data_IF_102394296192
#
_entry.id   IF_102394296192
#
_cell.length_a   1.000
_cell.length_b   1.000
_cell.length_c   1.000
_cell.angle_alpha   90.00
_cell.angle_beta   90.00
_cell.angle_gamma   90.00
#
_symmetry.space_group_name_H-M   'P 1'
#
loop_
_entity.id
_entity.type
_entity.pdbx_description
1 polymer ?
#
# COMPACT_ATOMS: atom_id res chain seq x y z
N UNK A 1 -2.89 -11.62 -10.29
CA UNK A 1 -1.86 -11.98 -10.47
C UNK A 1 -1.66 -12.81 -11.78
N UNK A 2 -1.29 -12.36 -12.99
CA UNK A 2 -0.94 -12.79 -14.34
C UNK A 2 0.12 -13.18 -14.64
N UNK A 3 0.74 -14.13 -14.96
CA UNK A 3 1.68 -14.49 -15.69
C UNK A 3 1.38 -14.72 -16.99
N UNK A 4 2.35 -14.14 -17.50
CA UNK A 4 2.10 -14.11 -19.40
C UNK A 4 4.06 -14.74 -19.59
N UNK A 5 3.72 -16.02 -19.91
CA UNK A 5 4.60 -16.95 -20.88
C UNK A 5 5.49 -15.72 -21.58
N UNK A 6 6.45 -15.92 -21.83
CA UNK A 6 7.98 -15.65 -23.14
C UNK A 6 8.00 -16.63 -23.66
N UNK A 7 8.06 -16.47 -24.85
CA UNK A 7 8.04 -17.71 -25.98
C UNK A 7 9.73 -17.50 -26.41
N UNK A 8 9.92 -18.73 -26.44
CA UNK A 8 11.64 -19.38 -26.89
C UNK A 8 11.36 -18.61 -28.48
N UNK A 9 12.64 -18.49 -28.81
CA UNK A 9 12.83 -17.77 -29.77
C UNK A 9 14.38 -18.50 -30.35
N UNK A 10 14.69 -19.65 -30.61
CA UNK A 10 16.28 -20.07 -30.90
C UNK A 10 16.16 -19.62 -32.55
N UNK A 11 17.30 -18.65 -32.77
CA UNK A 11 18.05 -18.65 -34.00
C UNK A 11 19.37 -18.69 -34.03
N UNK A 12 19.98 -19.55 -35.10
CA UNK A 12 20.93 -20.02 -35.17
C UNK A 12 22.08 -19.06 -35.55
N UNK A 13 23.66 -19.37 -34.58
CA UNK A 13 24.77 -18.41 -34.83
C UNK A 13 25.48 -19.11 -35.67
N UNK A 14 25.57 -18.55 -36.91
CA UNK A 14 27.30 -18.71 -37.80
C UNK A 14 27.96 -18.32 -36.83
N UNK A 15 29.15 -19.02 -36.49
CA UNK A 15 30.72 -18.12 -35.86
C UNK A 15 31.02 -17.31 -36.90
N UNK A 16 31.06 -16.06 -37.25
CA UNK A 16 32.31 -15.13 -37.44
C UNK A 16 32.77 -14.84 -36.43
N UNK A 17 34.31 -15.13 -36.18
CA UNK A 17 35.31 -14.72 -35.09
C UNK A 17 35.85 -13.43 -35.49
N UNK A 18 34.99 -12.38 -35.43
CA UNK A 18 35.84 -11.03 -35.37
C UNK A 18 36.57 -11.42 -34.47
N UNK A 19 37.92 -10.23 -34.23
CA UNK A 19 38.90 -10.23 -33.20
C UNK A 19 38.85 -9.33 -32.69
N UNK A 20 38.19 -9.69 -31.66
CA UNK A 20 37.14 -8.69 -30.44
C UNK A 20 38.54 -7.91 -29.82
N UNK A 21 38.88 -6.70 -29.65
CA UNK A 21 40.17 -6.01 -29.42
C UNK A 21 39.86 -6.52 -27.50
N UNK A 22 41.05 -6.60 -26.96
CA UNK A 22 40.77 -7.31 -25.85
C UNK A 22 41.11 -5.98 -24.60
N UNK A 23 40.03 -5.89 -23.90
CA UNK A 23 39.52 -5.32 -22.71
C UNK A 23 40.80 -4.42 -22.28
N UNK A 24 41.02 -2.80 -21.99
CA UNK A 24 42.26 -2.45 -20.94
C UNK A 24 41.69 -2.19 -19.29
N UNK A 25 42.49 -2.02 -18.72
CA UNK A 25 42.65 -2.29 -17.25
C UNK A 25 41.70 -1.06 -17.03
N UNK A 26 41.86 -0.02 -17.79
CA UNK A 26 40.83 1.32 -17.36
C UNK A 26 39.43 1.46 -18.06
N UNK A 27 39.15 -0.01 -19.20
CA UNK A 27 37.61 -0.15 -19.72
C UNK A 27 37.21 -0.97 -18.53
N UNK A 28 37.89 -2.11 -18.31
CA UNK A 28 37.47 -2.91 -16.86
C UNK A 28 37.40 -2.28 -15.66
N UNK A 29 37.82 -1.16 -15.37
CA UNK A 29 37.66 -0.35 -14.07
C UNK A 29 36.52 0.73 -14.25
N UNK A 30 36.33 1.26 -15.46
CA UNK A 30 34.70 1.68 -15.85
C UNK A 30 33.59 1.31 -16.06
N UNK A 31 33.49 -0.16 -16.56
CA UNK A 31 32.78 -1.13 -16.94
C UNK A 31 32.64 -1.45 -15.20
N UNK A 32 33.16 -1.37 -14.62
CA UNK A 32 33.17 -1.72 -12.93
C UNK A 32 32.33 -0.99 -11.96
N UNK A 33 32.53 0.69 -12.60
CA UNK A 33 32.52 1.73 -12.08
C UNK A 33 30.55 1.88 -12.16
N UNK A 34 30.24 1.94 -13.40
CA UNK A 34 28.81 2.10 -13.74
C UNK A 34 28.17 0.78 -13.38
N UNK A 35 28.39 -0.64 -13.08
CA UNK A 35 28.16 -2.15 -12.11
C UNK A 35 27.59 -1.13 -10.64
N UNK A 36 28.27 -0.27 -10.74
CA UNK A 36 28.24 0.21 -8.79
C UNK A 36 27.15 1.29 -9.25
N UNK A 37 26.87 1.85 -9.95
CA UNK A 37 26.18 3.32 -9.80
C UNK A 37 24.90 2.61 -10.25
N UNK A 38 24.58 1.33 -11.20
CA UNK A 38 23.66 0.36 -10.98
C UNK A 38 22.98 0.12 -10.21
N UNK A 39 24.18 -0.26 -9.62
CA UNK A 39 23.74 -1.12 -7.64
C UNK A 39 22.79 -0.18 -6.78
N UNK A 40 23.35 1.17 -7.05
CA UNK A 40 23.37 2.28 -6.35
C UNK A 40 21.85 3.05 -6.56
N UNK A 41 21.47 2.64 -8.41
CA UNK A 41 19.98 3.14 -8.46
C UNK A 41 19.33 2.13 -7.95
N UNK A 42 19.44 1.16 -8.37
CA UNK A 42 18.31 0.24 -7.82
C UNK A 42 18.17 0.02 -6.31
N UNK A 43 19.33 0.71 -5.64
CA UNK A 43 18.55 0.54 -3.89
C UNK A 43 18.07 1.90 -3.94
N UNK A 44 18.16 2.96 -4.41
CA UNK A 44 17.34 4.15 -4.63
C UNK A 44 15.87 3.83 -4.73
N UNK A 45 15.57 2.44 -6.15
CA UNK A 45 14.37 2.33 -6.59
C UNK A 45 13.72 1.60 -5.33
N UNK A 46 14.11 0.89 -4.83
CA UNK A 46 13.83 -0.30 -3.76
C UNK A 46 13.44 0.87 -2.52
N UNK A 47 14.46 1.38 -2.13
CA UNK A 47 13.73 2.69 -1.23
C UNK A 47 12.96 3.08 -1.56
N UNK A 48 12.30 3.86 -2.88
CA UNK A 48 11.40 4.75 -3.13
C UNK A 48 10.01 3.96 -3.51
N UNK A 49 10.03 2.50 -3.89
CA UNK A 49 8.81 1.56 -3.56
C UNK A 49 8.85 1.41 -1.97
N UNK A 50 9.33 1.14 -1.32
CA UNK A 50 8.87 0.79 -0.03
C UNK A 50 8.31 2.27 0.51
N UNK A 51 8.20 3.65 0.42
CA UNK A 51 7.66 4.41 0.53
C UNK A 51 5.95 4.12 -0.12
N UNK A 52 6.15 4.00 -1.54
CA UNK A 52 4.92 3.95 -2.14
C UNK A 52 4.02 2.39 -1.25
N UNK A 53 4.53 1.47 -1.29
CA UNK A 53 3.99 0.48 -0.33
C UNK A 53 3.69 1.26 0.98
N UNK A 54 4.27 1.94 1.52
CA UNK A 54 3.74 2.40 2.76
C UNK A 54 2.43 3.51 2.57
N UNK A 55 2.47 4.14 2.10
CA UNK A 55 1.52 4.76 1.54
C UNK A 55 0.50 4.15 1.10
N UNK A 56 0.49 3.01 -0.19
CA UNK A 56 -0.62 2.26 -0.33
C UNK A 56 -1.07 1.29 1.34
N UNK A 57 -0.33 1.19 2.05
CA UNK A 57 -0.81 -0.10 3.27
C UNK A 57 -1.83 1.05 3.88
N UNK A 58 -1.17 2.03 4.24
CA UNK A 58 -2.22 3.51 4.66
C UNK A 58 -3.81 3.45 4.18
N UNK A 59 -3.35 3.95 3.02
CA UNK A 59 -4.90 4.00 2.01
C UNK A 59 -5.53 2.32 2.23
N UNK A 60 -5.25 1.20 2.45
CA UNK A 60 -5.56 -0.30 2.40
C UNK A 60 -6.57 -0.33 3.95
N UNK A 61 -5.58 -0.10 4.96
CA UNK A 61 -5.96 -0.37 6.51
C UNK A 61 -7.20 0.75 6.81
N UNK A 62 -6.80 2.14 6.29
CA UNK A 62 -7.97 3.79 6.22
C UNK A 62 -9.38 2.99 5.51
N UNK A 63 -8.91 2.69 4.27
CA UNK A 63 -10.28 2.45 3.39
C UNK A 63 -11.00 1.28 4.11
N UNK A 64 -10.82 0.06 4.98
CA UNK A 64 -11.08 -1.06 5.95
C UNK A 64 -11.42 -0.47 7.30
N UNK A 65 -10.81 0.70 7.68
CA UNK A 65 -11.40 0.83 9.10
C UNK A 65 -12.49 1.90 8.73
N UNK A 66 -13.11 2.14 7.47
CA UNK A 66 -14.04 3.01 7.36
C UNK A 66 -15.23 2.40 7.24
N UNK A 67 -14.99 1.20 6.47
CA UNK A 67 -16.24 0.51 5.84
C UNK A 67 -16.16 -0.19 7.14
N UNK A 68 -15.48 -0.98 8.20
CA UNK A 68 -15.98 -1.32 9.01
C UNK A 68 -16.87 -0.77 10.43
N UNK A 69 -16.40 0.33 10.31
CA UNK A 69 -16.87 1.53 11.25
C UNK A 69 -18.22 2.04 11.08
N UNK A 70 -18.29 2.04 9.49
CA UNK A 70 -19.35 2.58 8.78
C UNK A 70 -20.84 1.53 9.00
N UNK A 71 -20.35 0.18 8.89
CA UNK A 71 -21.27 -0.85 8.84
C UNK A 71 -21.76 -1.19 10.60
N UNK A 72 -20.79 -1.10 11.55
CA UNK A 72 -21.00 -1.35 13.18
C UNK A 72 -21.79 -0.01 13.33
N UNK A 73 -21.47 1.71 12.64
CA UNK A 73 -22.14 2.37 13.12
C UNK A 73 -23.79 2.34 13.28
N UNK A 74 -23.95 1.99 11.70
CA UNK A 74 -25.56 1.01 11.52
C UNK A 74 -26.03 0.09 12.64
N UNK A 75 -25.13 -0.67 12.50
CA UNK A 75 -25.52 -1.86 13.84
C UNK A 75 -25.83 -1.37 15.32
N UNK A 76 -25.13 -0.41 16.09
CA UNK A 76 -24.76 0.32 16.71
C UNK A 76 -26.35 1.51 16.65
N UNK A 77 -26.75 2.10 15.95
CA UNK A 77 -27.81 2.98 15.91
C UNK A 77 -29.24 1.59 16.24
N UNK A 78 -29.13 0.81 15.57
CA UNK A 78 -30.04 -0.15 15.75
C UNK A 78 -30.27 -1.23 17.08
N UNK A 79 -29.24 -1.52 17.80
CA UNK A 79 -29.46 -1.71 19.39
C UNK A 79 -29.61 -1.11 19.96
N UNK A 80 -29.16 0.51 19.81
CA UNK A 80 -29.77 1.54 20.79
C UNK A 80 -30.93 1.47 20.28
N UNK A 81 -31.40 1.86 19.83
CA UNK A 81 -32.99 1.45 19.33
C UNK A 81 -33.83 0.74 19.80
N UNK A 82 -33.21 -0.55 19.79
CA UNK A 82 -34.37 -1.86 19.96
C UNK A 82 -33.69 -1.76 21.64
N UNK A 83 -32.68 -1.30 22.29
CA UNK A 83 -32.45 -1.14 23.63
C UNK A 83 -33.64 -0.32 24.16
N UNK A 84 -33.83 1.12 23.81
CA UNK A 84 -34.44 1.60 24.32
C UNK A 84 -35.92 1.36 24.02
N UNK A 85 -36.27 0.70 23.20
CA UNK A 85 -37.84 0.03 22.57
C UNK A 85 -38.62 -1.15 23.82
N UNK A 86 -37.33 -2.07 23.80
CA UNK A 86 -37.39 -3.19 24.76
C UNK A 86 -37.81 -2.42 26.17
N UNK A 87 -36.80 -1.47 26.62
CA UNK A 87 -36.67 -0.60 28.12
C UNK A 87 -38.23 -0.48 28.33
N UNK A 88 -38.86 0.52 27.28
CA UNK A 88 -40.12 0.98 27.65
C UNK A 88 -41.22 -0.17 27.53
N UNK A 89 -41.07 -0.99 26.87
CA UNK A 89 -42.08 -2.30 26.56
C UNK A 89 -42.22 -2.64 28.23
N UNK A 90 -40.81 -3.37 28.66
CA UNK A 90 -41.00 -4.07 29.45
C UNK A 90 -41.05 -3.38 30.71
N UNK A 91 -41.25 -2.03 31.11
CA UNK A 91 -41.49 -1.38 32.08
C UNK A 91 -42.83 -0.76 31.93
N UNK A 92 -43.74 -0.57 31.26
CA UNK A 92 -44.82 0.06 30.90
C UNK A 92 -45.89 -0.52 31.31
N UNK A 93 -46.37 -2.38 31.66
CA UNK A 93 -46.90 -2.99 32.25
C UNK A 93 -46.70 -3.25 33.70
N UNK A 94 -45.57 -3.03 33.88
CA UNK A 94 -45.17 -3.25 35.78
C UNK A 94 -45.71 -1.89 36.18
N UNK A 95 -45.62 -0.99 35.38
CA UNK A 95 -46.05 0.96 36.38
C UNK A 95 -47.41 1.05 36.29
N UNK A 96 -48.10 -0.09 35.85
CA UNK A 96 -49.35 -0.19 36.14
C UNK A 96 -50.03 -1.47 37.40
N UNK A 97 -49.08 -2.08 37.33
CA UNK A 97 -48.96 -3.00 39.06
C UNK A 97 -48.72 -2.27 40.06
N UNK A 98 -47.62 -1.54 39.80
CA UNK A 98 -46.75 -0.77 40.99
C UNK A 98 -47.97 0.45 41.23
N UNK A 99 -49.27 0.81 41.04
CA UNK A 99 -49.99 1.80 41.37
C UNK A 99 -51.44 0.68 41.76
N UNK A 100 -51.51 -0.99 41.91
CA UNK A 100 -52.44 -1.19 42.27
C UNK A 100 -52.66 -1.32 43.53
N UNK A 101 -53.81 -1.53 44.19
CA UNK A 101 -54.15 -1.59 45.90
C UNK A 101 -53.81 -2.58 46.53
N UNK A 102 -53.01 -3.91 45.43
CA UNK A 102 -52.64 -5.16 46.30
C UNK A 102 -50.82 -4.95 46.73
N UNK A 103 -50.85 -4.74 47.99
CA UNK A 103 -49.71 -3.89 48.45
C UNK A 103 -47.94 -4.98 47.83
N UNK A 104 -48.93 -6.47 48.08
CA UNK A 104 -47.56 -7.12 47.83
C UNK A 104 -47.46 -6.97 46.27
N UNK A 105 -48.12 -7.38 45.26
CA UNK A 105 -47.70 -7.01 43.81
C UNK A 105 -47.11 -5.72 43.25
N UNK A 106 -47.73 -4.54 44.05
CA UNK A 106 -47.22 -3.10 44.03
C UNK A 106 -45.61 -3.31 44.19
N UNK A 107 -45.15 -3.70 45.50
CA UNK A 107 -43.87 -3.86 45.99
C UNK A 107 -42.95 -4.78 44.63
N UNK A 108 -43.60 -5.81 44.45
CA UNK A 108 -42.73 -6.78 43.47
C UNK A 108 -42.57 -6.18 42.35
N UNK A 109 -43.63 -5.60 41.94
CA UNK A 109 -43.85 -4.70 40.30
C UNK A 109 -42.67 -3.14 40.30
N UNK A 110 -42.34 -2.75 41.46
CA UNK A 110 -41.73 -1.50 42.05
C UNK A 110 -40.07 -2.14 42.23
N UNK A 111 -39.70 -3.32 42.38
CA UNK A 111 -38.46 -3.79 42.49
C UNK A 111 -38.03 -4.70 40.95
N UNK A 112 -39.28 -5.28 40.05
CA UNK A 112 -38.57 -5.37 38.90
C UNK A 112 -38.16 -4.00 37.83
N UNK A 113 -39.27 -3.09 38.04
CA UNK A 113 -39.05 -1.65 37.87
C UNK A 113 -37.32 -1.18 38.04
N UNK A 114 -36.90 -1.50 39.04
CA UNK A 114 -35.51 -0.88 39.47
C UNK A 114 -34.70 -1.48 38.81
N UNK A 115 -34.56 -3.31 39.02
CA UNK A 115 -33.85 -3.69 38.31
C UNK A 115 -33.82 -3.51 36.51
N UNK A 116 -34.77 -3.60 36.03
CA UNK A 116 -34.85 -2.55 34.53
C UNK A 116 -34.15 -1.72 34.16
N UNK A 117 -34.13 -0.54 35.32
CA UNK A 117 -33.78 0.64 35.38
C UNK A 117 -32.04 0.39 35.69
N UNK A 118 -31.65 -0.50 36.56
CA UNK A 118 -30.48 -0.95 36.29
C UNK A 118 -29.80 -1.16 35.25
N UNK A 119 -30.49 -2.39 34.57
CA UNK A 119 -30.14 -3.14 33.38
C UNK A 119 -29.68 -2.20 32.38
N UNK A 120 -30.80 -1.36 31.86
CA UNK A 120 -31.08 -0.40 30.74
C UNK A 120 -29.65 0.80 31.24
N UNK A 121 -29.36 0.89 32.27
CA UNK A 121 -28.26 1.64 32.61
C UNK A 121 -27.02 1.18 32.45
N UNK A 122 -26.72 0.42 32.51
CA UNK A 122 -25.80 -0.63 32.36
C UNK A 122 -25.45 -0.97 30.78
N UNK A 123 -26.46 -1.51 30.18
CA UNK A 123 -26.24 -1.83 28.85
C UNK A 123 -26.32 -0.38 27.57
N UNK A 124 -27.13 0.50 27.84
CA UNK A 124 -26.73 2.19 27.32
C UNK A 124 -25.34 2.84 28.03
N UNK A 125 -24.68 2.23 28.85
CA UNK A 125 -23.12 2.38 28.60
C UNK A 125 -22.27 1.58 28.59
N UNK A 126 -22.25 0.50 28.41
CA UNK A 126 -21.81 -0.17 27.15
C UNK A 126 -21.81 -0.02 25.76
N UNK A 127 -23.62 0.49 25.20
CA UNK A 127 -23.35 0.66 23.92
C UNK A 127 -22.64 2.60 23.70
N UNK A 128 -22.74 2.85 24.51
CA UNK A 128 -22.58 4.19 24.14
C UNK A 128 -20.13 4.40 24.35
N UNK A 129 -20.22 3.38 25.33
CA UNK A 129 -18.35 2.51 24.88
C UNK A 129 -18.46 2.43 23.40
N UNK A 130 -19.10 1.67 23.43
CA UNK A 130 -18.93 1.11 21.65
C UNK A 130 -18.92 1.92 21.10
N UNK A 131 -19.83 3.02 21.11
CA UNK A 131 -20.11 3.79 20.11
C UNK A 131 -18.82 5.21 20.18
N UNK A 132 -18.06 4.92 21.11
CA UNK A 132 -17.10 6.14 21.20
C UNK A 132 -16.14 5.24 20.50
N UNK A 133 -15.75 4.13 20.88
CA UNK A 133 -14.67 3.08 20.19
C UNK A 133 -14.69 3.09 18.69
N UNK A 134 -15.89 3.48 17.79
CA UNK A 134 -16.49 2.94 16.52
C UNK A 134 -15.87 4.29 16.02
N UNK A 135 -15.91 5.36 16.63
CA UNK A 135 -16.14 6.75 16.25
C UNK A 135 -14.70 7.14 16.06
N UNK A 136 -13.63 6.62 16.85
CA UNK A 136 -12.17 6.34 17.15
C UNK A 136 -11.90 5.47 15.44
N UNK A 137 -12.25 4.45 15.44
CA UNK A 137 -11.61 3.82 14.37
C UNK A 137 -12.24 4.62 13.09
N UNK A 138 -13.30 5.04 13.21
CA UNK A 138 -13.79 5.99 11.65
C UNK A 138 -12.32 6.74 11.76
N UNK A 139 -12.26 7.51 12.99
CA UNK A 139 -11.67 8.90 12.95
C UNK A 139 -10.12 8.67 12.07
N UNK A 140 -9.82 7.68 13.04
CA UNK A 140 -8.28 6.67 12.81
C UNK A 140 -7.95 6.41 10.97
N UNK A 141 -9.21 5.74 10.85
CA UNK A 141 -9.31 5.56 9.21
C UNK A 141 -9.23 6.68 8.07
N UNK A 142 -10.36 7.92 8.33
CA UNK A 142 -9.80 8.71 8.12
C UNK A 142 -8.41 9.63 7.83
N UNK A 143 -8.09 9.45 8.91
CA UNK A 143 -6.25 9.88 9.27
C UNK A 143 -5.41 9.53 8.08
N UNK A 144 -5.40 7.45 8.38
CA UNK A 144 -5.07 7.11 7.77
C UNK A 144 -4.92 7.52 6.20
N UNK A 145 -6.43 7.28 5.52
CA UNK A 145 -6.38 7.56 4.43
C UNK A 145 -5.81 8.87 3.62
N UNK A 146 -6.34 9.79 4.45
CA UNK A 146 -5.88 11.40 4.14
C UNK A 146 -4.39 11.82 4.01
N UNK A 147 -3.61 10.70 5.20
CA UNK A 147 -2.67 10.49 4.97
C UNK A 147 -1.59 9.41 3.42
N UNK A 148 -2.00 8.47 3.42
CA UNK A 148 -1.58 7.81 2.44
C UNK A 148 -2.25 8.27 0.86
N UNK A 149 -3.33 9.09 1.01
CA UNK A 149 -3.49 9.98 -0.36
C UNK A 149 -2.58 10.97 -0.32
N UNK A 150 -2.25 11.94 0.84
CA UNK A 150 -1.44 12.57 0.65
C UNK A 150 0.30 12.46 0.49
N UNK A 151 0.50 11.40 0.76
CA UNK A 151 1.87 10.83 0.42
C UNK A 151 2.08 10.06 -0.95
N UNK A 152 1.09 9.38 -1.70
CA UNK A 152 1.03 8.27 -2.71
C UNK A 152 1.92 9.16 -4.08
N UNK A 153 1.11 10.84 -4.18
CA UNK A 153 1.54 11.48 -5.14
C UNK A 153 3.19 11.79 -5.01
N UNK A 154 3.55 12.09 -3.67
CA UNK A 154 5.16 12.57 -3.83
C UNK A 154 6.37 11.14 -3.89
N UNK A 155 5.61 10.00 -3.67
CA UNK A 155 6.16 8.83 -3.42
C UNK A 155 6.34 8.04 -4.82
N UNK A 156 5.37 8.17 -5.68
CA UNK A 156 4.95 7.73 -6.77
C UNK A 156 5.77 8.33 -7.59
N UNK A 157 5.70 9.95 -7.95
CA UNK A 157 7.20 10.89 -8.35
C UNK A 157 8.97 10.28 -7.81
N UNK A 158 8.62 9.84 -6.55
CA UNK A 158 10.05 9.93 -6.28
C UNK A 158 10.67 8.61 -6.83
N UNK A 159 9.46 7.03 -6.92
CA UNK A 159 9.89 6.27 -7.74
C UNK A 159 10.43 6.66 -9.12
N UNK A 160 9.27 7.26 -9.93
CA UNK A 160 9.18 7.35 -11.30
C UNK A 160 10.77 7.86 -11.60
N UNK A 161 11.55 8.90 -10.86
CA UNK A 161 12.77 9.51 -10.90
C UNK A 161 14.04 8.55 -10.53
N UNK A 162 13.64 7.84 -9.51
CA UNK A 162 14.53 6.84 -9.49
C UNK A 162 15.00 5.82 -10.22
N UNK A 163 13.65 5.28 -10.87
CA UNK A 163 13.57 4.23 -12.03
C UNK A 163 13.95 4.93 -13.50
N UNK A 164 13.84 6.08 -13.62
CA UNK A 164 14.55 7.07 -14.52
C UNK A 164 16.45 6.66 -14.68
N UNK A 165 16.59 7.45 -13.39
CA UNK A 165 17.90 7.26 -13.05
C UNK A 165 18.80 5.61 -13.02
N UNK A 166 17.85 4.89 -12.91
CA UNK A 166 18.43 3.61 -13.12
C UNK A 166 18.65 3.15 -14.86
N UNK A 167 17.27 3.18 -15.34
CA UNK A 167 17.78 3.09 -17.03
C UNK A 167 18.22 3.88 -17.72
N UNK A 168 18.73 5.23 -17.09
CA UNK A 168 19.73 5.87 -17.51
C UNK A 168 21.08 5.37 -17.67
N UNK A 169 21.82 4.97 -15.82
CA UNK A 169 22.87 3.50 -15.97
C UNK A 169 22.97 2.57 -16.34
N UNK A 170 21.89 2.25 -16.51
CA UNK A 170 21.79 0.62 -17.64
C UNK A 170 22.13 0.69 -18.91
N UNK A 171 21.31 1.84 -19.74
CA UNK A 171 21.88 2.77 -20.50
C UNK A 171 23.13 3.19 -21.00
N UNK A 172 23.91 3.42 -20.09
CA UNK A 172 25.50 4.11 -20.34
C UNK A 172 26.13 3.15 -19.96
N UNK A 173 25.96 1.95 -19.35
CA UNK A 173 26.37 0.45 -19.30
C UNK A 173 26.39 -0.20 -20.91
N UNK A 174 25.29 -0.36 -21.07
CA UNK A 174 24.98 -1.18 -22.37
C UNK A 174 25.42 -0.22 -23.67
N UNK A 175 25.78 1.03 -23.67
CA UNK A 175 26.12 1.88 -24.75
C UNK A 175 27.85 1.74 -24.19
N UNK A 176 28.47 1.43 -23.27
CA UNK A 176 30.12 1.60 -23.27
C UNK A 176 30.33 -0.06 -23.34
N UNK A 177 29.46 -1.26 -22.96
CA UNK A 177 29.85 -2.49 -23.65
C UNK A 177 29.55 -2.56 -24.88
N UNK A 178 29.03 -1.79 -25.68
CA UNK A 178 29.01 -1.88 -27.23
C UNK A 178 30.28 -1.62 -27.52
N UNK A 179 30.61 0.07 -27.33
CA UNK A 179 31.71 0.91 -28.00
C UNK A 179 33.14 -0.03 -27.70
N UNK A 180 33.46 -0.55 -26.98
CA UNK A 180 33.91 -1.54 -26.13
C UNK A 180 34.25 -2.81 -26.99
N UNK A 181 33.14 -3.27 -28.17
CA UNK A 181 32.94 -4.52 -28.57
C UNK A 181 33.11 -3.87 -30.06
N UNK A 182 33.38 -2.76 -30.47
CA UNK A 182 33.20 -2.17 -31.78
C UNK A 182 34.57 -2.49 -32.12
N UNK A 183 34.80 -2.88 -33.57
CA UNK A 183 36.25 -2.89 -34.26
C UNK A 183 36.46 -2.08 -34.98
N UNK A 184 36.67 -0.67 -34.86
CA UNK A 184 37.31 -0.09 -36.20
C UNK A 184 37.55 -0.31 -37.05
N UNK A 185 37.11 0.04 -38.14
CA UNK A 185 37.86 -1.08 -39.58
C UNK A 185 38.89 -0.14 -39.81
N UNK A 186 39.84 -0.84 -40.08
CA UNK A 186 41.49 0.44 -39.80
C UNK A 186 41.41 1.26 -41.71
N UNK A 187 41.66 2.27 -41.10
CA UNK A 187 41.85 3.28 -42.02
C UNK A 187 42.87 2.82 -42.79
N UNK A 188 42.75 1.98 -44.09
CA UNK A 188 43.58 1.76 -44.88
C UNK A 188 43.98 3.07 -46.15
N UNK A 189 44.78 3.14 -45.97
CA UNK A 189 46.17 4.01 -47.22
C UNK A 189 45.59 5.31 -47.97
N UNK A 190 45.80 6.23 -47.24
CA UNK A 190 46.44 7.14 -47.86
C UNK A 190 47.97 7.44 -48.35
N UNK A 191 48.40 6.50 -49.08
CA UNK A 191 49.49 6.34 -49.04
C UNK A 191 50.03 6.38 -51.25
N UNK A 192 50.28 7.28 -51.88
CA UNK A 192 51.11 7.19 -52.84
C UNK A 192 51.00 6.09 -54.05
N UNK A 193 50.57 6.98 -55.38
CA UNK A 193 51.08 6.94 -56.57
C UNK A 193 51.53 7.83 -57.18
N UNK A 194 53.08 7.56 -56.62
CA UNK A 194 54.31 8.40 -57.36
C UNK A 194 54.60 7.39 -58.53
N UNK A 195 54.47 7.70 -59.89
CA UNK A 195 55.28 7.45 -60.68
C UNK A 195 55.81 6.10 -61.50
N UNK A 196 55.90 5.72 -62.30
CA UNK A 196 56.99 4.81 -63.16
C UNK A 196 55.54 4.40 -64.60
N UNK A 197 56.10 4.75 -65.87
CA UNK A 197 57.22 4.96 -66.64
C UNK A 197 57.21 5.75 -68.34
#
# INVERSE_FOLDING_TARGET
MKLYLITLCALIATATISAQKPWTSRDSSTVEKLKKTITLSEAKVQKAQVKVDYADSLIQVGSSQLAEGKSLKKQLKTETKSLTKQYAVDKKPLLKISKSKNRDEAAEAKAEIKAIDAKFKIDSKELSNKTKANDKLISTGERNLGKGKGYIKTYERSLKDAQADLQYAQEELDWKLEDLNFDEEPESEKKGKKKKK
#
